data_IF_385920328840
#
_entry.id   IF_385920328840
#
_cell.length_a   1.000
_cell.length_b   1.000
_cell.length_c   1.000
_cell.angle_alpha   90.00
_cell.angle_beta   90.00
_cell.angle_gamma   90.00
#
_symmetry.space_group_name_H-M   'P 1'
#
loop_
_entity.id
_entity.type
_entity.pdbx_description
1 polymer ?
#
# COMPACT_ATOMS: atom_id res chain seq x y z
N UNK A 1 -22.79 6.47 -0.95
CA UNK A 1 -22.56 6.39 -2.44
C UNK A 1 -22.24 4.80 -3.26
N UNK A 2 -22.25 4.63 -4.35
CA UNK A 2 -22.42 3.05 -5.09
C UNK A 2 -21.49 3.85 -6.48
N UNK A 3 -20.42 2.95 -6.70
CA UNK A 3 -19.51 3.32 -7.89
C UNK A 3 -19.15 1.75 -8.56
N UNK A 4 -19.33 1.68 -9.54
CA UNK A 4 -18.44 0.57 -10.52
C UNK A 4 -16.72 0.55 -10.38
N UNK A 5 -16.36 -0.56 -9.51
CA UNK A 5 -14.54 -0.68 -9.92
C UNK A 5 -14.29 -1.31 -10.92
N UNK A 6 -13.71 -0.31 -11.80
CA UNK A 6 -12.92 -0.59 -13.00
C UNK A 6 -12.27 -2.15 -13.36
N UNK A 7 -12.01 -2.21 -13.90
CA UNK A 7 -10.30 -3.12 -14.32
C UNK A 7 -9.77 -2.09 -14.87
N UNK A 8 -8.34 -1.50 -13.72
CA UNK A 8 -7.47 -0.96 -14.06
C UNK A 8 -6.57 -1.08 -15.47
N UNK A 9 -6.12 -2.34 -15.38
CA UNK A 9 -5.41 -2.94 -16.92
C UNK A 9 -5.53 -2.33 -17.91
N UNK A 10 -6.90 -2.96 -18.33
CA UNK A 10 -7.81 -2.45 -19.58
C UNK A 10 -8.46 -1.25 -19.65
N UNK A 11 -9.21 -0.61 -18.89
CA UNK A 11 -10.00 0.41 -18.36
C UNK A 11 -9.22 1.99 -18.15
N UNK A 12 -7.89 1.42 -17.83
CA UNK A 12 -6.87 2.71 -17.11
C UNK A 12 -7.26 2.82 -15.68
N UNK A 13 -6.85 4.02 -15.47
CA UNK A 13 -7.19 5.28 -13.94
C UNK A 13 -6.10 4.33 -12.63
N UNK A 14 -6.23 5.26 -11.61
CA UNK A 14 -5.23 4.58 -10.52
C UNK A 14 -6.16 4.07 -9.40
N UNK A 15 -7.42 4.07 -9.63
CA UNK A 15 -8.05 2.81 -8.49
C UNK A 15 -8.59 1.90 -9.45
N UNK A 16 -8.86 0.29 -9.17
CA UNK A 16 -9.39 -0.35 -9.33
C UNK A 16 -9.21 -1.96 -9.27
N UNK A 17 -9.21 -2.84 -9.94
CA UNK A 17 -8.88 -4.31 -10.06
C UNK A 17 -7.76 -4.45 -11.35
N UNK A 18 -6.71 -5.51 -10.77
CA UNK A 18 -6.10 -6.24 -11.68
C UNK A 18 -7.13 -7.92 -12.07
N UNK A 19 -7.23 -8.45 -13.03
CA UNK A 19 -8.21 -9.43 -13.21
C UNK A 19 -6.77 -10.64 -14.11
N UNK A 20 -6.72 -11.57 -12.77
CA UNK A 20 -6.16 -12.52 -13.30
C UNK A 20 -6.02 -13.79 -13.81
N UNK A 21 -5.52 -14.49 -14.54
CA UNK A 21 -6.36 -15.81 -16.16
C UNK A 21 -7.08 -16.85 -14.94
N UNK A 22 -6.86 -16.88 -13.32
CA UNK A 22 -7.12 -17.75 -13.05
C UNK A 22 -8.77 -17.04 -12.03
N UNK A 23 -9.15 -15.81 -13.09
CA UNK A 23 -10.44 -15.14 -12.45
C UNK A 23 -10.41 -14.74 -10.80
N UNK A 24 -9.60 -14.79 -10.35
CA UNK A 24 -8.75 -13.95 -9.08
C UNK A 24 -8.74 -12.27 -9.24
N UNK A 25 -8.87 -11.43 -8.23
CA UNK A 25 -8.90 -10.16 -8.81
C UNK A 25 -7.37 -9.46 -7.28
N UNK A 26 -6.92 -8.78 -7.79
CA UNK A 26 -5.98 -7.58 -6.73
C UNK A 26 -7.08 -6.29 -7.24
N UNK A 27 -7.27 -5.46 -5.59
CA UNK A 27 -8.02 -4.81 -5.96
C UNK A 27 -7.21 -3.94 -5.19
N UNK A 28 -6.59 -2.94 -5.74
CA UNK A 28 -5.86 -1.13 -5.80
C UNK A 28 -6.91 -0.11 -5.43
N UNK A 29 -7.65 0.11 -3.90
CA UNK A 29 -8.73 1.14 -4.14
C UNK A 29 -8.15 2.53 -3.33
N UNK A 30 -8.27 3.62 -4.56
CA UNK A 30 -7.55 5.03 -4.26
C UNK A 30 -8.53 5.80 -5.01
N UNK A 31 -8.79 6.96 -4.33
CA UNK A 31 -9.83 8.44 -4.86
C UNK A 31 -11.13 7.73 -4.87
N UNK A 32 -11.86 7.41 -3.59
CA UNK A 32 -12.55 6.60 -4.11
C UNK A 32 -14.04 7.13 -2.89
N UNK A 33 -13.42 7.76 -2.76
CA UNK A 33 -15.01 9.65 -1.94
C UNK A 33 -14.14 10.44 -1.94
N UNK A 34 -15.37 11.30 -1.73
CA UNK A 34 -15.31 12.88 -1.52
C UNK A 34 -14.41 13.01 -0.61
N UNK A 35 -13.26 13.94 -1.10
CA UNK A 35 -12.27 14.71 -0.30
C UNK A 35 -12.77 16.62 0.21
N UNK A 36 -12.27 16.82 1.06
CA UNK A 36 -12.35 18.00 1.79
C UNK A 36 -11.11 19.12 0.55
N UNK A 37 -11.15 20.00 0.02
CA UNK A 37 -10.60 20.31 -0.48
C UNK A 37 -9.61 21.14 1.10
N UNK A 38 -8.49 22.04 0.64
CA UNK A 38 -7.67 22.73 1.64
C UNK A 38 -8.53 24.49 1.34
N UNK A 39 -8.04 24.99 2.50
CA UNK A 39 -8.26 26.62 2.14
C UNK A 39 -7.12 26.86 3.09
N UNK A 40 -6.68 27.72 2.08
CA UNK A 40 -5.59 28.77 2.86
C UNK A 40 -5.10 30.59 2.52
N UNK A 41 -4.64 30.56 2.96
CA UNK A 41 -5.14 32.44 2.86
C UNK A 41 -4.32 33.13 1.98
N UNK A 42 -4.03 32.43 1.00
CA UNK A 42 -3.16 32.86 -0.58
C UNK A 42 -4.49 32.79 -1.82
N UNK A 43 -5.02 31.08 -1.77
CA UNK A 43 -5.29 31.37 -2.83
C UNK A 43 -6.97 30.71 -2.80
N UNK A 44 -7.34 30.68 -1.34
CA UNK A 44 -8.55 30.46 -0.25
C UNK A 44 -8.87 28.73 -0.85
N UNK A 45 -10.03 28.15 -1.01
CA UNK A 45 -10.20 27.20 -0.98
C UNK A 45 -9.85 26.64 -2.88
N UNK A 46 -8.99 25.64 -2.57
CA UNK A 46 -8.09 25.14 -3.57
C UNK A 46 -9.02 23.87 -4.79
N UNK A 47 -10.51 23.87 -4.93
CA UNK A 47 -11.65 23.32 -5.10
C UNK A 47 -11.58 23.34 -6.36
N UNK A 48 -10.30 23.55 -7.35
CA UNK A 48 -10.28 23.23 -8.93
C UNK A 48 -10.10 22.21 -9.47
N UNK A 49 -10.85 21.99 -10.63
CA UNK A 49 -11.09 20.42 -11.33
C UNK A 49 -9.35 20.01 -11.25
N UNK A 50 -9.39 18.65 -11.10
CA UNK A 50 -8.08 18.00 -11.20
C UNK A 50 -8.01 17.61 -12.94
N UNK A 51 -6.72 18.06 -13.36
CA UNK A 51 -6.50 17.84 -14.51
C UNK A 51 -5.44 17.47 -15.28
N UNK A 52 -4.87 16.35 -13.94
CA UNK A 52 -3.90 15.16 -14.14
C UNK A 52 -2.18 16.10 -13.39
N UNK A 53 -2.51 16.93 -12.08
CA UNK A 53 -1.50 16.98 -11.63
C UNK A 53 -1.65 17.77 -10.10
N UNK A 54 -1.29 17.84 -9.69
CA UNK A 54 -1.71 18.05 -7.73
C UNK A 54 -2.72 17.75 -7.21
N UNK A 55 -2.64 16.67 -6.82
CA UNK A 55 -3.90 15.89 -6.37
C UNK A 55 -3.97 15.89 -5.04
N UNK A 56 -2.61 16.62 -3.83
CA UNK A 56 -2.60 16.32 -2.84
C UNK A 56 -3.19 17.66 -1.98
N UNK A 57 -3.78 18.72 -2.45
CA UNK A 57 -3.92 20.09 -2.17
C UNK A 57 -5.14 19.46 -1.39
N UNK A 58 -5.24 18.77 -0.12
CA UNK A 58 -5.93 18.27 0.46
C UNK A 58 -5.55 18.30 2.22
N UNK A 59 -6.77 18.84 2.76
CA UNK A 59 -6.73 18.93 4.44
C UNK A 59 -6.18 17.46 5.13
N UNK A 60 -5.06 17.74 5.96
CA UNK A 60 -5.15 16.62 7.21
C UNK A 60 -6.00 16.06 7.65
N UNK A 61 -6.58 14.79 8.15
CA UNK A 61 -7.70 14.54 8.84
C UNK A 61 -7.40 12.81 9.29
N UNK A 62 -8.37 12.52 10.60
CA UNK A 62 -8.41 11.41 11.18
C UNK A 62 -9.17 10.55 10.27
N UNK A 63 -9.16 9.11 10.16
CA UNK A 63 -9.74 8.31 9.65
C UNK A 63 -10.53 7.12 9.71
N UNK A 64 -11.22 6.65 10.05
CA UNK A 64 -12.11 5.83 10.95
C UNK A 64 -13.11 4.54 9.84
N UNK A 65 -11.88 3.41 9.64
CA UNK A 65 -12.80 3.23 7.73
C UNK A 65 -12.76 1.24 8.35
N UNK A 66 -13.48 0.70 8.05
CA UNK A 66 -14.42 -0.03 8.08
C UNK A 66 -14.69 -0.97 6.75
N UNK A 67 -13.74 -1.94 6.24
CA UNK A 67 -13.40 -2.45 4.74
C UNK A 67 -14.21 -4.06 5.24
N UNK A 68 -15.45 -4.20 4.27
CA UNK A 68 -15.88 -5.19 4.18
C UNK A 68 -15.55 -6.18 3.14
N UNK A 69 -14.65 -7.47 2.97
CA UNK A 69 -14.49 -8.27 1.85
C UNK A 69 -14.54 -9.61 2.23
N UNK A 70 -14.65 -9.95 1.16
CA UNK A 70 -14.64 -12.03 1.03
C UNK A 70 -13.78 -12.20 2.27
N UNK A 71 -14.40 -13.29 3.36
CA UNK A 71 -13.46 -13.74 4.45
C UNK A 71 -11.83 -14.46 3.65
N UNK A 72 -11.98 -14.79 2.46
CA UNK A 72 -10.68 -14.99 2.67
C UNK A 72 -9.34 -13.88 1.54
N UNK A 73 -9.92 -12.93 1.48
CA UNK A 73 -9.11 -11.70 1.24
C UNK A 73 -8.15 -11.23 2.11
N UNK A 74 -7.31 -10.85 2.06
CA UNK A 74 -5.89 -10.04 3.12
C UNK A 74 -6.16 -8.87 2.77
N UNK A 75 -6.41 -7.81 3.40
CA UNK A 75 -6.34 -6.06 3.64
C UNK A 75 -5.39 -5.51 4.10
N UNK A 76 -4.53 -4.50 3.44
CA UNK A 76 -4.30 -3.78 4.60
C UNK A 76 -4.28 -2.29 3.57
N UNK A 77 -4.45 -0.84 4.41
CA UNK A 77 -4.87 0.30 4.20
C UNK A 77 -3.54 1.59 4.66
N UNK A 78 -3.89 2.78 4.68
CA UNK A 78 -3.71 3.59 5.37
C UNK A 78 -4.22 3.41 6.73
N UNK A 79 -3.13 3.93 8.03
CA UNK A 79 -3.72 3.94 9.51
C UNK A 79 -3.14 2.24 9.62
N UNK A 80 -3.57 1.89 11.03
CA UNK A 80 -3.17 0.99 12.05
C UNK A 80 -4.74 0.01 12.30
N UNK A 81 -4.17 -1.34 12.07
CA UNK A 81 -5.22 -2.41 12.17
C UNK A 81 -5.92 -2.61 13.43
N UNK A 82 -6.90 -2.36 13.76
CA UNK A 82 -7.53 -2.25 14.81
C UNK A 82 -8.02 -3.63 15.49
N UNK A 83 -8.52 -4.07 14.96
CA UNK A 83 -9.17 -5.73 15.08
C UNK A 83 -8.32 -7.27 14.43
N UNK A 84 -7.07 -7.15 14.97
CA UNK A 84 -6.58 -8.13 14.35
C UNK A 84 -6.70 -9.65 14.41
N UNK A 85 -7.36 -9.59 15.48
CA UNK A 85 -7.89 -11.21 16.85
C UNK A 85 -8.99 -11.46 15.88
N UNK A 86 -9.86 -10.25 15.04
CA UNK A 86 -11.07 -11.26 14.22
C UNK A 86 -10.74 -11.20 12.76
N UNK A 87 -9.55 -10.78 11.92
CA UNK A 87 -9.51 -10.76 10.69
C UNK A 87 -8.49 -11.45 10.38
N UNK A 88 -7.12 -12.07 11.57
CA UNK A 88 -6.15 -12.69 11.25
C UNK A 88 -6.20 -14.17 12.15
N UNK A 89 -5.64 -15.04 11.27
CA UNK A 89 -5.10 -16.51 12.02
C UNK A 89 -4.51 -16.20 13.18
N UNK A 90 -4.81 -17.33 14.50
CA UNK A 90 -3.56 -17.60 15.39
C UNK A 90 -2.24 -17.44 14.61
N UNK A 91 -2.09 -18.02 14.12
CA UNK A 91 -0.73 -18.29 12.92
C UNK A 91 0.09 -16.80 12.47
N UNK A 92 -1.09 -16.71 11.77
CA UNK A 92 -0.55 -14.90 11.16
C UNK A 92 -0.53 -13.90 12.41
N UNK A 93 -0.96 -14.46 13.44
CA UNK A 93 -0.92 -13.26 14.78
C UNK A 93 0.67 -13.51 14.91
N UNK A 94 0.87 -14.72 15.89
CA UNK A 94 2.17 -15.30 15.95
C UNK A 94 3.48 -14.73 14.96
N UNK A 95 3.11 -14.74 13.92
CA UNK A 95 4.40 -14.34 12.53
C UNK A 95 4.30 -13.05 12.29
N UNK A 96 3.02 -11.77 12.82
CA UNK A 96 3.51 -10.84 12.69
C UNK A 96 3.82 -9.85 13.80
N UNK A 97 3.49 -10.84 15.07
CA UNK A 97 4.59 -10.39 16.85
C UNK A 97 6.67 -10.83 16.62
N UNK A 98 6.69 -11.45 15.17
CA UNK A 98 7.98 -12.16 14.99
C UNK A 98 8.13 -10.94 14.19
N UNK A 99 7.77 -10.40 13.13
CA UNK A 99 8.13 -9.58 12.24
C UNK A 99 8.17 -8.10 12.84
N UNK A 100 7.60 -7.81 14.24
CA UNK A 100 7.37 -6.66 14.38
C UNK A 100 8.97 -6.54 15.34
N UNK A 101 9.74 -7.79 15.63
CA UNK A 101 10.93 -7.71 15.90
C UNK A 101 12.08 -8.16 15.30
N UNK A 102 11.96 -8.27 13.83
CA UNK A 102 12.87 -8.73 12.85
C UNK A 102 13.37 -7.60 12.26
N UNK A 103 14.70 -6.79 12.48
CA UNK A 103 15.26 -5.67 11.93
C UNK A 103 15.98 -6.32 10.72
N UNK A 104 16.57 -7.31 10.15
CA UNK A 104 17.42 -7.81 9.37
C UNK A 104 16.42 -8.47 8.37
N UNK A 105 15.43 -9.55 8.51
CA UNK A 105 14.73 -10.43 7.24
C UNK A 105 13.31 -10.11 7.24
N UNK A 106 12.24 -10.49 6.37
CA UNK A 106 10.89 -10.15 6.14
C UNK A 106 10.66 -11.15 6.76
N UNK A 107 9.51 -11.23 7.41
CA UNK A 107 8.53 -12.32 8.21
C UNK A 107 7.19 -12.43 7.09
N UNK A 108 7.43 -14.19 6.81
CA UNK A 108 5.88 -14.05 5.88
C UNK A 108 4.83 -13.89 7.06
N UNK A 109 4.18 -12.96 7.04
CA UNK A 109 2.84 -13.27 7.36
C UNK A 109 1.95 -13.81 6.83
N UNK A 110 1.52 -13.94 5.92
CA UNK A 110 0.77 -15.11 4.94
C UNK A 110 1.86 -15.62 3.84
N UNK A 111 1.87 -17.07 3.80
CA UNK A 111 2.65 -17.56 3.21
C UNK A 111 1.72 -17.48 1.67
N UNK A 112 3.03 -17.73 0.34
CA UNK A 112 2.72 -18.28 -0.87
C UNK A 112 1.42 -19.11 -0.42
N UNK A 113 1.82 -20.60 0.00
CA UNK A 113 0.74 -21.55 0.22
C UNK A 113 -0.45 -21.18 0.52
N UNK A 114 -0.96 -20.32 1.92
CA UNK A 114 -1.77 -19.48 2.14
C UNK A 114 -2.58 -18.88 1.13
N UNK A 115 -2.01 -18.07 0.39
CA UNK A 115 -2.61 -17.83 -0.53
C UNK A 115 -2.91 -18.37 -1.93
N UNK A 116 -2.54 -19.17 -2.36
CA UNK A 116 -3.27 -20.27 -2.90
C UNK A 116 -4.13 -21.43 -2.38
N UNK A 117 -4.17 -21.40 -1.49
CA UNK A 117 -5.17 -22.15 -1.21
C UNK A 117 -6.49 -21.03 -0.96
N UNK A 118 -6.23 -20.03 -0.48
CA UNK A 118 -7.14 -19.15 -0.80
C UNK A 118 -7.69 -18.48 -1.88
N UNK A 119 -6.89 -18.38 -2.96
CA UNK A 119 -7.43 -18.27 -4.19
C UNK A 119 -8.51 -19.51 -5.26
N UNK A 120 -8.20 -20.36 -3.78
CA UNK A 120 -9.22 -21.85 -4.80
C UNK A 120 -10.29 -22.08 -3.80
N UNK A 121 -10.30 -21.29 -2.70
CA UNK A 121 -11.53 -21.60 -1.72
C UNK A 121 -12.42 -20.59 -2.30
N UNK A 122 -12.55 -19.41 -2.68
CA UNK A 122 -13.39 -18.42 -3.22
C UNK A 122 -14.77 -17.88 -2.55
N UNK A 123 -14.82 -17.93 -0.93
CA UNK A 123 -15.64 -18.02 0.12
C UNK A 123 -16.75 -16.66 -0.44
N UNK A 124 -17.37 -17.77 -0.14
CA UNK A 124 -19.05 -16.63 -0.09
C UNK A 124 -19.06 -16.00 1.44
N UNK A 125 -18.74 -16.10 2.28
CA UNK A 125 -18.75 -15.37 3.70
C UNK A 125 -17.62 -13.70 3.72
N UNK A 126 -17.99 -13.27 4.46
CA UNK A 126 -17.18 -11.68 4.45
C UNK A 126 -16.82 -11.92 5.90
N UNK A 127 -16.01 -10.42 5.95
CA UNK A 127 -15.11 -9.94 7.06
C UNK A 127 -14.83 -8.63 7.20
N UNK A 128 -14.79 -8.29 7.99
CA UNK A 128 -14.29 -6.40 8.04
C UNK A 128 -13.18 -6.24 8.93
N UNK A 129 -12.48 -5.41 7.96
CA UNK A 129 -11.58 -5.18 8.50
C UNK A 129 -11.40 -3.90 9.06
N UNK A 130 -11.07 -3.36 10.49
CA UNK A 130 -11.02 -1.78 10.61
C UNK A 130 -10.05 -1.13 10.89
N UNK A 131 -9.34 -0.06 9.95
CA UNK A 131 -8.67 0.72 10.46
C UNK A 131 -8.75 2.27 11.14
N UNK A 132 -7.51 2.51 11.31
CA UNK A 132 -7.69 3.91 12.26
C UNK A 132 -6.22 4.38 12.00
N UNK A 133 -6.34 5.82 10.85
CA UNK A 133 -5.39 6.89 10.67
C UNK A 133 -5.35 8.11 11.56
N UNK A 134 -4.71 8.55 12.10
CA UNK A 134 -4.31 10.06 11.99
C UNK A 134 -3.37 11.09 11.50
N UNK A 135 -3.96 11.89 11.10
CA UNK A 135 -3.52 12.89 10.88
C UNK A 135 -2.92 12.66 9.18
N UNK A 136 -3.44 12.30 8.52
CA UNK A 136 -3.38 11.91 7.24
C UNK A 136 -4.23 12.59 5.99
N UNK A 137 -3.32 12.94 4.71
CA UNK A 137 -3.82 13.63 3.92
C UNK A 137 -5.24 12.93 3.54
N UNK A 138 -4.81 11.48 2.94
CA UNK A 138 -5.82 10.28 2.14
C UNK A 138 -5.95 9.27 2.82
N UNK A 139 -6.53 8.01 2.04
CA UNK A 139 -6.64 7.09 2.83
C UNK A 139 -7.09 6.27 1.46
N UNK A 140 -6.09 5.15 1.51
CA UNK A 140 -6.57 4.20 0.24
C UNK A 140 -6.58 2.64 0.89
N UNK A 141 -6.38 1.61 0.63
CA UNK A 141 -6.30 0.38 0.86
C UNK A 141 -6.19 -0.50 -0.49
N UNK A 142 -5.65 -1.67 -0.32
CA UNK A 142 -5.92 -2.97 -0.65
C UNK A 142 -6.35 -4.23 -0.67
N UNK A 143 -6.56 -5.27 -1.41
CA UNK A 143 -7.83 -5.98 -1.53
C UNK A 143 -7.33 -7.67 -1.80
N UNK A 144 -7.17 -8.43 -1.65
CA UNK A 144 -6.84 -9.64 -2.55
C UNK A 144 -6.79 -10.77 -1.32
N UNK A 145 -7.50 -12.20 -2.50
CA UNK A 145 -7.34 -13.56 -2.15
C UNK A 145 -5.52 -13.91 -2.38
N UNK A 146 -4.79 -13.82 -3.39
CA UNK A 146 -4.10 -13.73 -3.83
C UNK A 146 -3.06 -13.32 -2.82
N UNK A 147 -2.81 -12.46 -1.86
CA UNK A 147 -1.90 -11.59 -1.46
C UNK A 147 -0.89 -12.49 -0.74
N UNK A 148 0.45 -12.72 -0.77
CA UNK A 148 1.62 -12.70 -0.09
C UNK A 148 1.38 -11.53 0.69
N UNK A 149 1.88 -11.80 1.90
CA UNK A 149 2.59 -10.79 3.16
C UNK A 149 3.42 -11.08 3.71
N UNK A 150 4.31 -10.19 3.15
CA UNK A 150 5.60 -9.85 4.38
C UNK A 150 5.72 -8.91 5.00
N UNK A 151 6.87 -8.73 6.38
CA UNK A 151 6.84 -7.34 6.90
C UNK A 151 8.72 -7.74 7.69
N UNK A 152 8.91 -6.70 8.13
CA UNK A 152 10.17 -6.52 8.84
C UNK A 152 10.14 -4.88 9.53
N UNK A 153 10.65 -5.05 11.01
CA UNK A 153 10.55 -3.54 11.79
C UNK A 153 11.97 -3.16 11.13
N UNK A 154 11.96 -2.04 11.29
CA UNK A 154 13.12 -0.70 10.98
C UNK A 154 12.79 0.20 12.35
N UNK A 155 14.28 0.15 12.61
CA UNK A 155 14.66 1.46 14.03
C UNK A 155 14.61 2.83 12.93
N UNK A 156 13.54 3.43 13.20
CA UNK A 156 14.18 5.13 13.27
C UNK A 156 13.92 5.54 14.34
N UNK A 157 15.34 6.00 14.88
CA UNK A 157 15.38 6.66 16.10
C UNK A 157 15.11 6.36 17.44
N UNK A 158 14.83 4.78 17.77
CA UNK A 158 14.17 4.35 18.83
C UNK A 158 12.87 3.81 18.68
N UNK A 159 12.16 4.35 17.38
CA UNK A 159 10.53 4.40 17.41
C UNK A 159 10.68 3.06 16.27
N UNK A 160 9.95 2.09 16.18
CA UNK A 160 9.76 0.69 15.30
C UNK A 160 8.74 1.30 14.19
N UNK A 161 9.59 1.06 13.13
CA UNK A 161 8.14 1.58 12.03
C UNK A 161 8.39 -0.04 11.80
N UNK A 162 6.99 -0.44 10.32
CA UNK A 162 6.64 -1.38 9.87
C UNK A 162 7.11 -1.40 8.38
N UNK A 163 8.25 -1.99 7.97
CA UNK A 163 8.14 -2.00 6.34
C UNK A 163 7.20 -3.14 6.27
N UNK A 164 6.24 -3.15 4.78
CA UNK A 164 5.53 -4.06 4.69
C UNK A 164 5.34 -4.33 2.92
N UNK A 165 5.04 -5.76 2.52
CA UNK A 165 4.88 -6.04 1.00
C UNK A 165 3.46 -6.69 1.54
N UNK A 166 2.69 -6.13 -0.24
CA UNK A 166 1.39 -7.65 -0.52
C UNK A 166 1.33 -7.52 -1.91
N UNK A 167 1.89 -8.78 -2.03
CA UNK A 167 2.10 -9.12 -3.83
C UNK A 167 1.25 -10.57 -3.84
N UNK A 168 0.77 -10.99 -5.32
CA UNK A 168 0.36 -12.15 -5.73
C UNK A 168 1.76 -13.29 -5.70
N UNK A 169 1.85 -14.24 -6.01
CA UNK A 169 3.02 -14.92 -6.44
C UNK A 169 3.19 -15.08 -7.83
N UNK A 170 2.59 -14.12 -8.61
CA UNK A 170 3.25 -13.62 -9.77
C UNK A 170 4.51 -12.93 -9.58
N UNK A 171 4.31 -12.20 -8.68
CA UNK A 171 5.55 -10.99 -8.37
C UNK A 171 6.63 -12.01 -7.41
N UNK A 172 6.72 -12.84 -7.64
CA UNK A 172 7.91 -13.83 -7.20
C UNK A 172 8.70 -14.15 -8.26
N UNK A 173 9.87 -14.58 -8.05
CA UNK A 173 10.63 -14.20 -6.81
C UNK A 173 11.12 -12.83 -6.51
N UNK A 174 10.53 -11.94 -7.45
CA UNK A 174 11.38 -10.59 -7.80
C UNK A 174 10.93 -9.91 -6.56
N UNK A 175 9.26 -10.01 -6.08
CA UNK A 175 9.12 -9.46 -5.06
C UNK A 175 9.34 -9.82 -3.47
N UNK A 176 9.31 -11.33 -3.34
CA UNK A 176 10.17 -12.01 -2.03
C UNK A 176 11.80 -11.05 -1.41
N UNK A 177 12.74 -11.44 -3.20
CA UNK A 177 13.81 -11.45 -2.57
C UNK A 177 14.22 -9.38 -1.81
N UNK A 178 12.82 -8.79 -2.77
CA UNK A 178 13.28 -7.27 -2.82
C UNK A 178 12.21 -6.10 -2.15
N UNK A 179 10.83 -6.21 -2.12
CA UNK A 179 10.04 -5.54 -1.98
C UNK A 179 10.48 -4.57 -0.68
N UNK A 180 9.93 -5.46 0.49
CA UNK A 180 10.24 -4.87 1.81
C UNK A 180 11.32 -4.54 1.94
N UNK A 181 12.62 -5.28 2.09
CA UNK A 181 14.37 -4.23 1.88
C UNK A 181 13.96 -3.15 1.60
N UNK A 182 13.78 -3.22 0.32
CA UNK A 182 13.72 -1.76 -0.37
C UNK A 182 12.55 -0.82 0.47
N UNK A 183 11.61 -0.68 0.96
CA UNK A 183 10.77 -0.35 1.82
C UNK A 183 11.83 0.34 2.78
N UNK A 184 11.96 -0.71 3.55
CA UNK A 184 12.75 -1.01 5.07
C UNK A 184 14.21 0.52 4.79
N UNK A 185 15.24 0.28 3.76
CA UNK A 185 16.01 0.93 3.23
C UNK A 185 15.35 2.11 3.14
N UNK A 186 14.35 2.61 2.37
CA UNK A 186 13.99 3.91 1.80
C UNK A 186 13.55 4.66 3.11
N UNK A 187 12.98 3.86 4.35
CA UNK A 187 12.54 4.91 5.26
C UNK A 187 13.82 5.12 6.17
N UNK A 188 14.39 4.36 6.22
CA UNK A 188 16.20 4.66 6.91
C UNK A 188 16.86 5.35 6.48
N UNK A 189 17.00 5.30 5.29
CA UNK A 189 17.77 6.65 4.38
C UNK A 189 17.26 8.10 4.22
N UNK A 190 15.98 8.23 4.27
CA UNK A 190 15.08 9.09 3.55
C UNK A 190 14.55 9.94 5.44
N UNK A 191 14.74 8.75 6.77
CA UNK A 191 14.53 9.81 7.74
C UNK A 191 15.97 10.11 8.44
N UNK A 192 17.25 9.88 7.60
CA UNK A 192 18.36 10.11 7.78
C UNK A 192 18.31 11.52 7.01
N UNK A 193 18.53 11.75 5.87
CA UNK A 193 18.46 12.78 5.22
C UNK A 193 17.40 13.98 5.22
N UNK A 194 16.26 13.80 6.03
CA UNK A 194 14.78 14.47 5.99
C UNK A 194 14.46 14.65 7.71
N UNK A 195 13.92 13.84 7.90
CA UNK A 195 13.00 14.07 9.38
C UNK A 195 12.47 12.42 9.49
N UNK A 196 12.61 12.15 11.02
CA UNK A 196 11.90 10.98 11.45
C UNK A 196 10.41 10.15 10.59
N UNK A 197 10.31 9.39 10.38
CA UNK A 197 9.12 9.13 9.39
C UNK A 197 8.14 8.83 10.67
N UNK A 198 6.65 9.59 10.52
CA UNK A 198 6.13 9.89 11.46
C UNK A 198 5.61 8.90 11.78
N UNK A 199 4.71 7.99 11.05
CA UNK A 199 3.78 6.88 10.82
C UNK A 199 4.41 5.78 11.48
N UNK A 200 3.41 4.72 11.59
CA UNK A 200 3.80 3.15 12.19
C UNK A 200 4.33 2.22 11.11
N UNK A 201 4.12 2.48 9.85
CA UNK A 201 4.41 1.61 8.93
C UNK A 201 4.55 2.52 7.39
N UNK A 202 4.66 1.63 6.55
CA UNK A 202 4.78 1.60 5.34
C UNK A 202 4.57 0.34 3.93
N UNK A 203 3.87 0.60 3.45
CA UNK A 203 3.19 -0.27 2.50
C UNK A 203 3.76 -0.40 1.20
N UNK A 204 4.18 -1.41 0.48
CA UNK A 204 4.51 -1.75 -0.98
C UNK A 204 3.24 -2.73 -1.67
N UNK A 205 2.41 -2.52 -1.97
CA UNK A 205 1.01 -3.06 -2.95
C UNK A 205 1.46 -3.09 -4.43
N UNK A 206 1.50 -4.78 -4.93
CA UNK A 206 1.91 -4.73 -6.04
C UNK A 206 0.77 -4.78 -6.79
N UNK A 207 0.63 -3.52 -8.39
CA UNK A 207 -0.18 -3.69 -9.40
C UNK A 207 0.28 -3.07 -10.32
N UNK A 208 -0.22 -3.51 -11.50
CA UNK A 208 0.22 -4.33 -13.01
C UNK A 208 0.16 -2.36 -12.92
N UNK A 209 1.21 -2.15 -14.02
CA UNK A 209 1.45 -0.62 -14.39
C UNK A 209 1.57 0.64 -13.52
N UNK A 210 1.14 0.66 -12.34
CA UNK A 210 0.79 1.26 -11.24
C UNK A 210 2.72 1.91 -11.24
N UNK A 211 2.45 3.22 -10.52
CA UNK A 211 3.49 3.92 -9.25
C UNK A 211 2.30 4.69 -9.03
N UNK A 212 2.11 4.88 -7.20
CA UNK A 212 1.03 5.78 -7.14
C UNK A 212 1.06 5.41 -5.17
N UNK A 213 1.36 6.60 -4.62
CA UNK A 213 1.67 6.61 -3.48
C UNK A 213 0.55 7.27 -2.89
N UNK A 214 0.01 6.84 -1.38
CA UNK A 214 -0.67 7.16 -0.48
C UNK A 214 -0.44 7.43 1.11
N UNK A 215 -0.65 8.06 2.08
CA UNK A 215 -0.38 7.53 2.96
C UNK A 215 -0.12 6.33 3.65
N UNK A 216 1.38 6.21 3.84
CA UNK A 216 1.21 4.77 4.44
C UNK A 216 1.16 3.35 3.69
N UNK A 217 0.74 3.57 2.24
CA UNK A 217 0.76 2.96 1.22
C UNK A 217 0.85 2.84 0.02
N UNK A 218 1.34 2.21 -0.16
CA UNK A 218 1.76 2.88 -2.35
C UNK A 218 1.65 1.61 -3.26
N UNK A 219 1.15 2.01 -4.09
CA UNK A 219 1.01 0.79 -5.19
C UNK A 219 2.26 0.79 -6.29
N UNK A 220 2.59 -0.83 -6.23
CA UNK A 220 3.91 -0.42 -7.49
C UNK A 220 4.26 -1.31 -8.86
N UNK A 221 4.59 -1.05 -9.59
CA UNK A 221 4.68 -2.18 -10.52
C UNK A 221 6.06 -2.98 -10.55
N UNK A 222 5.90 -4.36 -11.08
CA UNK A 222 7.31 -4.91 -11.21
C UNK A 222 6.59 -6.72 -11.58
N UNK A 223 6.83 -7.31 -12.45
CA UNK A 223 6.54 -8.48 -12.53
C UNK A 223 7.89 -9.30 -13.29
N UNK A 224 8.08 -10.58 -12.75
CA UNK A 224 8.83 -10.89 -13.33
C UNK A 224 8.15 -11.67 -14.20
N UNK A 225 9.21 -12.50 -15.63
CA UNK A 225 8.49 -13.40 -16.53
C UNK A 225 7.56 -14.23 -15.93
N UNK A 226 6.75 -14.92 -16.66
CA UNK A 226 5.91 -16.42 -15.66
C UNK A 226 6.69 -17.73 -15.55
N UNK A 227 7.98 -17.53 -16.01
CA UNK A 227 9.01 -18.57 -15.34
C UNK A 227 9.50 -18.46 -14.15
N UNK A 228 9.76 -17.15 -14.14
CA UNK A 228 10.46 -16.45 -12.66
C UNK A 228 11.37 -15.82 -12.60
N UNK A 229 11.77 -15.81 -14.32
CA UNK A 229 13.03 -15.29 -14.44
C UNK A 229 12.74 -13.40 -14.53
N UNK A 230 13.78 -12.31 -14.32
CA UNK A 230 13.57 -11.26 -14.52
C UNK A 230 15.18 -10.83 -14.77
N UNK A 231 15.02 -9.95 -15.82
CA UNK A 231 16.08 -8.83 -16.20
C UNK A 231 16.14 -7.82 -14.97
N UNK A 232 17.97 -7.30 -15.18
CA UNK A 232 17.91 -6.25 -14.48
C UNK A 232 17.59 -5.23 -13.87
N UNK A 233 17.17 -4.66 -15.80
CA UNK A 233 15.96 -3.38 -15.93
C UNK A 233 14.51 -3.72 -15.11
N UNK A 234 13.95 -5.06 -15.13
CA UNK A 234 12.85 -5.04 -14.61
C UNK A 234 13.58 -5.04 -12.75
N UNK A 235 14.36 -5.59 -11.87
CA UNK A 235 14.31 -4.98 -10.96
C UNK A 235 15.05 -4.12 -10.69
N UNK A 236 15.94 -3.26 -11.06
CA UNK A 236 15.77 -2.08 -11.08
C UNK A 236 14.90 -0.89 -11.49
N UNK A 237 13.65 -1.15 -12.09
CA UNK A 237 12.36 -0.42 -12.38
C UNK A 237 11.70 -0.64 -11.10
N UNK A 238 11.78 -1.75 -11.00
CA UNK A 238 10.78 -1.66 -9.11
C UNK A 238 11.16 -1.25 -8.30
N UNK A 239 12.88 -1.46 -8.09
CA UNK A 239 13.52 -0.74 -7.13
C UNK A 239 13.05 0.19 -6.79
N UNK A 240 13.09 1.31 -7.88
CA UNK A 240 13.01 2.11 -8.41
C UNK A 240 11.62 3.05 -7.99
N UNK A 241 10.63 2.34 -8.30
CA UNK A 241 9.37 2.62 -8.31
C UNK A 241 9.06 2.70 -6.98
N UNK A 242 9.19 1.72 -6.31
CA UNK A 242 9.02 1.01 -4.52
C UNK A 242 9.31 2.30 -3.90
N UNK A 243 10.81 2.62 -4.22
CA UNK A 243 11.65 4.06 -3.48
C UNK A 243 10.72 5.37 -3.44
N UNK A 244 10.93 5.71 -5.01
CA UNK A 244 9.78 6.61 -5.37
C UNK A 244 8.81 6.95 -4.53
N UNK A 245 7.87 5.67 -4.61
CA UNK A 245 6.36 5.46 -4.08
C UNK A 245 6.51 5.43 -2.52
N UNK A 246 7.54 5.21 -1.85
CA UNK A 246 7.65 5.54 -0.45
C UNK A 246 7.92 6.68 0.18
N UNK A 247 9.31 7.20 -0.57
CA UNK A 247 9.64 8.54 -0.70
C UNK A 247 8.43 9.49 -0.08
N UNK A 248 7.28 9.78 -1.32
CA UNK A 248 5.90 10.49 -1.06
C UNK A 248 5.26 10.43 0.08
N UNK A 249 5.67 9.40 0.82
CA UNK A 249 5.21 9.44 2.74
C UNK A 249 5.79 10.98 3.00
N UNK A 250 7.30 11.42 2.87
CA UNK A 250 7.80 12.24 3.38
C UNK A 250 7.34 13.95 2.22
N UNK A 251 7.31 13.63 1.04
CA UNK A 251 6.88 14.73 -0.10
C UNK A 251 6.18 13.97 -0.75
N UNK A 252 4.50 14.27 -0.66
CA UNK A 252 3.90 15.64 -0.54
C UNK A 252 3.15 15.03 0.50
N UNK A 253 3.20 13.88 1.36
CA UNK A 253 2.20 13.17 2.25
C UNK A 253 2.28 14.32 3.12
N UNK A 254 3.26 14.47 3.71
CA UNK A 254 3.33 15.64 5.10
C UNK A 254 4.23 16.47 5.08
N UNK A 255 4.77 17.09 3.89
CA UNK A 255 5.22 18.54 3.36
C UNK A 255 5.11 18.40 2.20
N UNK A 256 3.76 19.63 1.89
CA UNK A 256 3.33 19.85 0.45
C UNK A 256 3.97 21.60 -0.06
N UNK A 257 3.96 21.29 -1.11
CA UNK A 257 3.93 22.72 -1.76
C UNK A 257 2.51 23.13 -2.41
N UNK A 258 2.80 24.18 -2.50
CA UNK A 258 1.68 24.86 -3.26
C UNK A 258 1.34 24.16 -4.98
N UNK A 259 1.24 22.83 -4.62
CA UNK A 259 1.24 21.93 -6.23
C UNK A 259 0.35 22.55 -7.30
N UNK A 260 -1.06 23.17 -6.80
CA UNK A 260 -1.89 23.42 -7.51
C UNK A 260 -0.91 24.96 -8.71
N UNK A 261 -0.22 25.29 -8.20
CA UNK A 261 0.54 26.05 -8.82
C UNK A 261 1.99 25.75 -9.33
N UNK A 262 2.62 25.30 -8.30
CA UNK A 262 3.99 25.25 -8.30
C UNK A 262 4.27 23.80 -7.78
N UNK A 263 4.42 23.01 -8.70
CA UNK A 263 4.50 21.51 -9.27
C UNK A 263 5.99 20.94 -8.36
N UNK A 264 6.93 21.72 -8.45
CA UNK A 264 8.53 21.51 -8.36
C UNK A 264 8.82 21.67 -6.50
#
# INVERSE_FOLDING_TARGET
WNYLINNSVTDGGRSGFELFTDGNKNFTIAQFFPRLAVYDNVEGWQNMQFWGRSEWALEFGDYDVKITVPSDHIVDATGELQNEKKVLTKEQRTRFEIARTSFKDPVFIVTQEEAEKAEKLKSKKSKTWHFNAKNVRDFAFASSRKYIWDAMAVNINGKTVMAVSLYPKEGNPLWEEHSTRVVANTLEEYSKMTFDYPYSKAISVHADRQGMEYPMICFNYGRPQPDGTYSERTKRGMIGVITHEVVHNFFPMIVNSDERQWTW
#
